data_IF_593303385655
#
_entry.id   IF_593303385655
#
_cell.length_a   1.000
_cell.length_b   1.000
_cell.length_c   1.000
_cell.angle_alpha   90.00
_cell.angle_beta   90.00
_cell.angle_gamma   90.00
#
_symmetry.space_group_name_H-M   'P 1'
#
loop_
_entity.id
_entity.type
_entity.pdbx_description
1 polymer ?
#
# COMPACT_ATOMS: atom_id res chain seq x y z
N UNK A 1 7.05 -14.49 -18.64
CA UNK A 1 7.18 -12.88 -18.39
C UNK A 1 6.57 -12.58 -17.40
N UNK A 2 4.91 -12.60 -16.77
CA UNK A 2 4.48 -11.95 -16.21
C UNK A 2 4.96 -12.89 -14.59
N UNK A 3 4.85 -14.53 -14.72
CA UNK A 3 5.68 -14.96 -13.20
C UNK A 3 6.54 -14.62 -12.87
N UNK A 4 7.87 -14.04 -13.48
CA UNK A 4 9.44 -13.25 -13.13
C UNK A 4 8.97 -12.09 -12.77
N UNK A 5 7.90 -11.00 -13.52
CA UNK A 5 7.84 -10.09 -13.03
C UNK A 5 7.13 -9.75 -11.30
N UNK A 6 5.86 -11.30 -11.51
CA UNK A 6 5.01 -11.10 -9.97
C UNK A 6 6.32 -11.65 -8.83
N UNK A 7 7.38 -12.42 -9.29
CA UNK A 7 8.39 -13.26 -7.98
C UNK A 7 8.99 -11.62 -7.83
N UNK A 8 9.80 -10.95 -8.59
CA UNK A 8 10.51 -9.52 -8.68
C UNK A 8 9.74 -8.46 -7.59
N UNK A 9 8.50 -8.32 -7.97
CA UNK A 9 7.63 -7.33 -7.46
C UNK A 9 7.24 -8.17 -6.04
N UNK A 10 6.81 -9.80 -5.73
CA UNK A 10 6.78 -10.28 -4.47
C UNK A 10 8.17 -10.16 -4.03
N UNK A 11 9.35 -9.86 -4.29
CA UNK A 11 10.74 -9.47 -3.69
C UNK A 11 10.61 -7.87 -3.17
N UNK A 12 10.45 -7.11 -4.70
CA UNK A 12 10.58 -5.68 -3.82
C UNK A 12 9.24 -5.30 -2.87
N UNK A 13 8.01 -5.94 -3.04
CA UNK A 13 7.06 -5.99 -2.22
C UNK A 13 7.50 -6.32 -0.70
N UNK A 14 8.45 -7.21 -0.60
CA UNK A 14 8.71 -7.62 0.58
C UNK A 14 9.45 -7.01 1.30
N UNK A 15 10.46 -6.18 0.62
CA UNK A 15 11.88 -5.42 0.95
C UNK A 15 11.26 -4.03 1.18
N UNK A 16 10.26 -3.57 0.52
CA UNK A 16 10.03 -2.13 0.48
C UNK A 16 8.72 -1.78 -0.17
N UNK A 17 7.83 -2.81 -0.12
CA UNK A 17 6.38 -2.25 -0.39
C UNK A 17 6.26 -1.54 -1.59
N UNK A 18 7.28 -1.82 -2.89
CA UNK A 18 6.90 -1.29 -3.68
C UNK A 18 6.79 -1.95 -5.22
N UNK A 19 5.99 -3.38 -4.91
CA UNK A 19 5.55 -4.59 -6.02
C UNK A 19 5.02 -3.80 -6.51
N UNK A 20 3.64 -3.38 -6.39
CA UNK A 20 2.84 -2.49 -7.67
C UNK A 20 3.53 -2.08 -8.71
N UNK A 21 4.20 -1.21 -8.17
CA UNK A 21 5.20 -0.11 -9.65
C UNK A 21 5.94 -1.09 -10.49
N UNK A 22 6.32 -2.44 -10.34
CA UNK A 22 6.71 -3.50 -10.95
C UNK A 22 5.78 -4.35 -11.63
N UNK A 23 4.81 -4.74 -11.02
CA UNK A 23 3.38 -5.53 -11.53
C UNK A 23 2.73 -4.65 -12.77
N UNK A 24 2.30 -3.52 -12.11
CA UNK A 24 1.43 -3.02 -13.01
C UNK A 24 1.74 -2.56 -14.57
N UNK A 25 3.42 -1.75 -15.01
CA UNK A 25 4.17 -1.99 -16.06
C UNK A 25 3.84 -3.49 -17.16
N UNK A 26 4.31 -4.48 -16.40
CA UNK A 26 4.80 -5.76 -16.47
C UNK A 26 3.24 -6.07 -17.27
N UNK A 27 1.86 -5.91 -16.77
CA UNK A 27 0.68 -6.19 -17.14
C UNK A 27 0.17 -5.69 -18.03
N UNK A 28 0.58 -4.11 -18.30
CA UNK A 28 -0.17 -3.43 -19.27
C UNK A 28 0.95 -3.69 -20.89
N UNK A 29 2.80 -4.28 -20.71
CA UNK A 29 2.78 -4.78 -21.98
C UNK A 29 2.30 -6.31 -21.74
N UNK A 30 1.82 -7.30 -21.14
CA UNK A 30 1.16 -7.98 -21.11
C UNK A 30 -0.37 -7.77 -22.31
N UNK A 31 -0.25 -6.49 -22.44
CA UNK A 31 -1.70 -6.07 -23.27
C UNK A 31 -3.01 -6.22 -22.58
N UNK A 32 -3.23 -5.87 -20.62
CA UNK A 32 -4.07 -6.01 -20.01
C UNK A 32 -4.86 -4.19 -20.65
N UNK A 33 -6.37 -3.84 -20.00
CA UNK A 33 -6.51 -3.29 -20.11
C UNK A 33 -6.09 -1.93 -18.54
N UNK A 34 -5.70 -0.84 -18.90
CA UNK A 34 -5.32 -0.20 -17.66
C UNK A 34 -5.57 -0.69 -15.85
N UNK A 35 -7.15 -0.01 -16.01
CA UNK A 35 -7.90 -0.50 -15.30
C UNK A 35 -7.43 -2.17 -14.51
N UNK A 36 -7.32 -3.09 -15.70
CA UNK A 36 -7.89 -4.40 -15.36
C UNK A 36 -6.03 -4.86 -14.78
N UNK A 37 -5.54 -4.39 -15.20
CA UNK A 37 -4.14 -4.14 -14.70
C UNK A 37 -3.78 -4.29 -13.45
N UNK A 38 -4.27 -3.01 -12.99
CA UNK A 38 -4.27 -2.83 -11.59
C UNK A 38 -5.34 -3.24 -10.64
N UNK A 39 -6.64 -3.73 -10.83
CA UNK A 39 -7.52 -4.06 -10.47
C UNK A 39 -6.81 -5.99 -10.28
N UNK A 40 -5.94 -6.54 -11.58
CA UNK A 40 -5.42 -7.73 -10.76
C UNK A 40 -4.42 -7.79 -9.77
N UNK A 41 -3.47 -6.78 -9.83
CA UNK A 41 -2.43 -6.36 -9.67
C UNK A 41 -2.74 -6.26 -7.85
N UNK A 42 -3.69 -5.71 -7.42
CA UNK A 42 -4.34 -5.11 -6.28
C UNK A 42 -4.93 -6.47 -5.95
N UNK A 43 -5.56 -7.19 -6.08
CA UNK A 43 -6.27 -8.65 -5.79
C UNK A 43 -4.82 -9.35 -5.66
N UNK A 44 -3.75 -9.46 -6.24
CA UNK A 44 -2.77 -10.38 -6.12
C UNK A 44 -1.92 -9.59 -4.84
N UNK A 45 -2.05 -8.78 -4.36
CA UNK A 45 -1.41 -8.17 -3.17
C UNK A 45 -1.67 -8.35 -1.77
N UNK A 46 -2.99 -8.82 -1.69
CA UNK A 46 -4.17 -9.06 -0.52
C UNK A 46 -3.55 -10.36 0.25
N UNK A 47 -3.34 -11.34 -0.30
CA UNK A 47 -2.45 -12.52 0.29
C UNK A 47 -0.98 -12.02 1.67
N UNK A 48 -0.56 -10.87 0.33
CA UNK A 48 0.77 -10.68 1.48
C UNK A 48 0.32 -9.54 2.76
N UNK A 49 -0.67 -8.78 2.26
CA UNK A 49 -1.02 -7.90 2.91
C UNK A 49 -1.62 -8.64 4.18
N UNK A 50 -2.64 -9.60 3.68
CA UNK A 50 -3.14 -10.51 5.09
C UNK A 50 -2.22 -11.23 6.11
N UNK A 51 -0.90 -11.42 5.61
CA UNK A 51 -0.01 -12.41 5.87
C UNK A 51 0.57 -11.45 6.60
N UNK A 52 1.04 -9.93 6.21
CA UNK A 52 1.65 -8.83 7.17
C UNK A 52 0.44 -8.38 8.42
N UNK A 53 -0.51 -8.38 7.98
CA UNK A 53 -1.38 -8.35 9.21
C UNK A 53 -1.37 -9.30 10.45
N UNK A 54 -1.34 -10.36 10.03
CA UNK A 54 -1.06 -11.80 11.16
C UNK A 54 0.22 -11.74 11.98
N UNK A 55 0.84 -11.26 11.31
CA UNK A 55 2.94 -10.66 11.69
C UNK A 55 2.77 -9.81 12.76
N UNK A 56 1.94 -8.39 12.64
CA UNK A 56 1.35 -7.50 12.98
C UNK A 56 0.56 -7.33 14.28
N UNK A 57 -0.34 -8.33 14.14
CA UNK A 57 -1.35 -8.17 15.19
C UNK A 57 -1.15 -8.49 16.83
N UNK A 58 -0.03 -8.53 17.76
CA UNK A 58 0.09 -8.35 18.61
C UNK A 58 0.56 -7.30 19.23
N UNK A 59 1.12 -6.62 17.97
CA UNK A 59 2.00 -5.09 18.93
C UNK A 59 0.83 -4.01 18.51
N UNK A 60 0.03 -4.24 18.22
CA UNK A 60 -1.43 -3.03 17.98
C UNK A 60 -2.22 -3.27 19.47
N UNK A 61 -2.47 -4.63 20.17
CA UNK A 61 -3.52 -4.86 21.08
C UNK A 61 -3.35 -3.56 22.28
N UNK A 62 -4.31 -2.75 22.61
CA UNK A 62 -4.55 -1.85 23.34
C UNK A 62 -5.53 -0.73 22.97
N UNK A 63 -5.25 -0.36 21.11
CA UNK A 63 -5.23 0.95 20.88
C UNK A 63 -6.95 0.60 19.57
N UNK A 64 -7.82 0.34 20.16
CA UNK A 64 -9.33 -0.14 19.67
C UNK A 64 -9.90 0.81 18.73
N UNK A 65 -9.47 2.17 19.78
CA UNK A 65 -10.40 3.54 19.09
C UNK A 65 -9.65 4.42 18.27
N UNK A 66 -7.60 4.01 17.76
CA UNK A 66 -7.23 4.39 17.36
C UNK A 66 -7.37 3.69 15.78
N UNK A 67 -7.29 2.01 16.26
CA UNK A 67 -7.68 1.21 14.91
C UNK A 67 -9.16 1.53 14.04
N UNK A 68 -10.59 1.69 14.99
CA UNK A 68 -11.60 1.51 14.46
C UNK A 68 -11.39 3.13 13.82
N UNK A 69 -10.69 4.37 14.20
CA UNK A 69 -11.07 5.68 13.74
C UNK A 69 -9.97 5.49 12.28
N UNK A 70 -8.99 4.59 12.11
CA UNK A 70 -8.00 4.52 10.80
C UNK A 70 -9.16 3.54 9.79
N UNK A 71 -9.37 2.48 10.41
CA UNK A 71 -9.93 1.47 9.73
C UNK A 71 -11.26 2.12 8.80
N UNK A 72 -12.45 2.74 9.66
CA UNK A 72 -13.53 2.73 9.02
C UNK A 72 -12.93 4.09 7.40
N UNK A 73 -11.97 5.01 7.79
CA UNK A 73 -11.50 5.46 6.42
C UNK A 73 -10.83 5.02 5.38
N UNK A 74 -10.19 3.60 5.67
CA UNK A 74 -9.33 2.88 4.99
C UNK A 74 -10.48 2.16 4.52
N UNK A 75 -11.16 1.23 4.85
CA UNK A 75 -12.22 0.79 4.22
C UNK A 75 -13.32 1.71 3.03
N UNK A 76 -13.88 2.86 3.76
CA UNK A 76 -14.57 4.17 2.84
C UNK A 76 -13.64 4.41 1.50
N UNK A 77 -12.51 4.62 1.46
CA UNK A 77 -11.42 4.88 0.79
C UNK A 77 -11.21 4.14 -0.40
N UNK A 78 -10.67 3.22 0.20
CA UNK A 78 -10.85 1.64 -0.51
C UNK A 78 -11.57 1.31 -1.62
N UNK A 79 -12.77 1.46 -1.30
CA UNK A 79 -13.59 1.24 -2.20
C UNK A 79 -14.13 2.39 -2.71
N UNK A 80 -14.27 3.56 -2.37
CA UNK A 80 -15.03 4.92 -3.17
C UNK A 80 -13.58 4.73 -4.44
N UNK A 81 -12.08 4.43 -3.60
CA UNK A 81 -10.96 4.87 -4.99
C UNK A 81 -11.08 3.62 -6.13
N UNK A 82 -11.69 2.85 -5.45
CA UNK A 82 -11.62 1.12 -6.69
C UNK A 82 -13.04 1.65 -7.54
N UNK A 83 -14.05 2.64 -7.17
CA UNK A 83 -14.90 2.62 -7.96
C UNK A 83 -14.47 3.96 -8.69
N UNK A 84 -13.75 4.80 -7.99
CA UNK A 84 -13.41 5.44 -8.85
C UNK A 84 -12.39 5.13 -10.38
N UNK A 85 -11.78 4.59 -10.17
CA UNK A 85 -10.63 3.75 -10.51
C UNK A 85 -11.87 3.18 -12.01
N UNK A 86 -12.61 2.50 -11.43
CA UNK A 86 -13.31 2.06 -12.41
C UNK A 86 -14.13 2.74 -13.23
N UNK A 87 -14.01 3.72 -12.94
CA UNK A 87 -15.43 4.89 -13.46
C UNK A 87 -14.35 6.08 -14.43
N UNK A 88 -13.39 6.10 -14.34
CA UNK A 88 -12.01 6.90 -15.20
C UNK A 88 -12.16 6.27 -16.07
N UNK A 89 -12.46 4.97 -16.71
CA UNK A 89 -12.37 4.20 -17.36
C UNK A 89 -10.64 3.98 -18.19
N UNK A 90 -10.26 2.80 -18.99
CA UNK A 90 -8.78 2.39 -19.51
C UNK A 90 -8.27 3.89 -20.16
N UNK A 91 -8.85 3.65 -20.96
CA UNK A 91 -8.39 5.45 -21.50
C UNK A 91 -7.54 6.27 -20.19
N UNK A 92 -8.50 7.00 -19.97
CA UNK A 92 -7.43 7.83 -19.19
C UNK A 92 -6.83 7.59 -17.66
N UNK A 93 -7.08 5.97 -17.27
CA UNK A 93 -6.03 5.27 -16.51
C UNK A 93 -4.82 5.79 -17.10
N UNK A 94 -4.78 4.68 -18.37
CA UNK A 94 -3.36 4.59 -18.95
C UNK A 94 -2.68 5.95 -19.30
N UNK A 95 -3.47 7.30 -19.01
CA UNK A 95 -2.94 8.24 -19.38
C UNK A 95 -2.14 9.37 -17.91
N UNK A 96 -3.32 8.39 -16.96
CA UNK A 96 -2.30 9.05 -15.36
C UNK A 96 -1.94 8.03 -15.14
N UNK A 97 -1.63 6.86 -15.75
CA UNK A 97 -0.78 5.37 -15.29
C UNK A 97 1.02 6.09 -15.14
N UNK A 98 1.22 6.93 -15.77
CA UNK A 98 2.84 7.58 -16.18
C UNK A 98 2.98 8.45 -14.97
N UNK A 99 1.80 9.07 -14.77
CA UNK A 99 1.93 10.21 -13.50
C UNK A 99 1.82 9.07 -11.99
N UNK A 100 1.22 8.49 -12.38
CA UNK A 100 0.90 7.82 -10.85
C UNK A 100 2.01 7.20 -10.11
N UNK A 101 2.83 5.98 -11.75
CA UNK A 101 4.12 5.60 -11.24
C UNK A 101 4.80 6.62 -10.94
N UNK A 102 5.06 7.72 -11.71
CA UNK A 102 6.40 8.58 -11.40
C UNK A 102 5.94 9.46 -9.79
N UNK A 103 4.99 9.67 -9.31
CA UNK A 103 4.61 9.87 -8.36
C UNK A 103 4.55 9.14 -7.50
N UNK A 104 4.68 7.95 -7.31
CA UNK A 104 4.96 6.42 -6.41
C UNK A 104 6.29 6.20 -6.09
N UNK A 105 6.87 6.15 -7.61
CA UNK A 105 8.66 6.35 -6.87
C UNK A 105 9.27 7.68 -6.81
N UNK A 106 8.28 8.72 -6.99
CA UNK A 106 9.52 9.96 -6.40
C UNK A 106 8.76 9.62 -4.80
N UNK A 107 8.30 8.79 -4.40
CA UNK A 107 7.83 9.04 -3.12
C UNK A 107 8.48 8.27 -2.73
N UNK A 108 8.37 6.76 -3.35
CA UNK A 108 9.47 5.74 -2.58
C UNK A 108 11.19 6.09 -2.39
N UNK A 109 11.43 6.85 -3.56
CA UNK A 109 12.63 7.61 -2.91
C UNK A 109 12.97 8.52 -2.19
N UNK A 110 12.11 9.24 -2.13
CA UNK A 110 11.41 9.86 -0.73
C UNK A 110 11.49 9.35 0.80
N UNK A 111 10.86 8.44 0.45
CA UNK A 111 11.07 7.44 1.64
C UNK A 111 11.50 7.42 3.20
N UNK A 112 13.35 7.35 2.89
CA UNK A 112 13.76 7.85 3.82
C UNK A 112 13.93 9.25 4.24
N UNK A 113 13.90 10.14 3.77
CA UNK A 113 13.84 11.90 4.04
C UNK A 113 12.87 12.27 4.64
N UNK A 114 11.57 11.48 4.19
CA UNK A 114 10.39 11.72 4.67
C UNK A 114 10.26 10.90 6.42
N UNK A 115 10.84 9.35 6.35
CA UNK A 115 11.10 9.08 7.32
C UNK A 115 11.66 9.18 8.88
N UNK A 116 12.84 9.96 8.13
CA UNK A 116 13.79 11.02 9.01
C UNK A 116 13.47 12.19 9.40
N UNK A 117 13.07 13.06 8.44
CA UNK A 117 11.65 14.29 8.49
C UNK A 117 10.71 13.86 9.98
N UNK A 118 10.04 12.96 9.92
CA UNK A 118 8.78 12.34 10.54
C UNK A 118 9.36 12.65 11.80
N UNK A 119 10.47 11.69 11.79
CA UNK A 119 11.13 11.68 13.51
C UNK A 119 11.46 12.63 13.65
N UNK A 120 11.67 13.94 13.14
CA UNK A 120 12.28 15.04 13.48
C UNK A 120 11.49 16.40 13.96
N UNK A 121 10.27 16.41 12.68
CA UNK A 121 8.68 17.31 13.36
C UNK A 121 7.53 16.58 14.24
N UNK A 122 8.52 16.13 14.99
CA UNK A 122 7.69 15.51 16.36
C UNK A 122 7.51 16.42 17.20
N UNK A 123 6.65 17.57 16.95
CA UNK A 123 6.47 18.33 18.35
C UNK A 123 5.34 18.13 18.99
N UNK A 124 4.17 17.82 18.81
CA UNK A 124 2.64 17.89 19.10
C UNK A 124 2.22 16.70 20.01
N UNK A 125 3.28 16.83 20.62
CA UNK A 125 2.87 15.95 21.56
C UNK A 125 1.64 16.41 23.50
N UNK A 126 0.85 15.88 23.27
CA UNK A 126 -0.52 16.11 24.10
C UNK A 126 -1.54 16.44 24.53
N UNK A 127 -2.43 16.19 25.63
CA UNK A 127 -3.17 17.00 25.97
C UNK A 127 -5.02 16.31 25.14
N UNK A 128 -5.67 15.63 26.35
CA UNK A 128 -7.24 15.05 26.01
C UNK A 128 -8.00 15.98 25.58
N UNK A 129 -7.97 17.11 25.21
CA UNK A 129 -9.64 17.93 24.56
C UNK A 129 -9.14 18.11 22.93
N UNK A 130 -7.93 18.11 23.15
CA UNK A 130 -7.31 18.27 21.19
C UNK A 130 -7.68 16.73 20.49
N UNK A 131 -7.79 15.54 21.19
CA UNK A 131 -8.00 14.34 20.90
C UNK A 131 -8.76 14.22 20.03
N UNK A 132 -10.18 14.78 19.78
CA UNK A 132 -11.42 14.26 19.13
C UNK A 132 -11.14 15.61 17.60
N UNK A 133 -10.35 16.06 17.92
CA UNK A 133 -10.00 17.08 16.60
C UNK A 133 -8.89 16.77 16.18
N UNK A 134 -8.34 16.17 16.78
CA UNK A 134 -6.90 15.64 15.74
C UNK A 134 -7.20 14.42 15.37
N UNK A 135 -8.04 13.25 16.09
CA UNK A 135 -8.24 12.00 15.07
C UNK A 135 -9.45 12.41 14.24
N UNK A 136 -10.10 13.74 13.83
CA UNK A 136 -10.77 13.68 12.77
C UNK A 136 -10.22 14.10 11.77
N UNK A 137 -8.42 15.10 12.24
CA UNK A 137 -8.13 15.32 10.94
C UNK A 137 -7.14 14.25 10.57
N UNK A 138 -6.93 13.23 11.44
CA UNK A 138 -6.29 11.62 10.99
C UNK A 138 -6.91 11.48 10.47
N UNK A 139 -8.76 11.21 10.35
CA UNK A 139 -9.44 10.26 10.19
C UNK A 139 -9.64 11.22 8.47
N UNK A 140 -10.04 11.98 8.05
CA UNK A 140 -9.74 12.79 7.40
C UNK A 140 -8.40 12.28 6.15
N UNK A 141 -7.43 12.86 6.55
CA UNK A 141 -6.34 13.05 5.97
C UNK A 141 -6.12 11.04 5.67
N UNK A 142 -6.56 10.23 6.65
CA UNK A 142 -6.83 8.82 5.97
C UNK A 142 -7.56 8.35 4.81
N UNK A 143 -8.56 9.13 4.51
CA UNK A 143 -9.27 9.03 3.75
C UNK A 143 -8.82 9.20 2.20
N UNK A 144 -8.08 10.16 2.51
CA UNK A 144 -7.71 10.73 1.25
C UNK A 144 -6.33 9.45 0.86
N UNK A 145 -5.62 9.23 1.55
CA UNK A 145 -4.70 8.12 1.84
C UNK A 145 -5.39 6.87 1.26
N UNK A 146 -6.32 6.31 1.53
CA UNK A 146 -7.07 5.19 1.47
C UNK A 146 -7.72 5.65 0.20
N UNK A 147 -8.22 6.63 -0.47
CA UNK A 147 -8.90 7.29 -1.65
C UNK A 147 -7.95 6.94 -3.18
N UNK A 148 -6.74 7.49 -2.80
CA UNK A 148 -5.56 7.16 -3.63
C UNK A 148 -5.20 5.75 -3.68
N UNK A 149 -5.22 5.18 -2.56
CA UNK A 149 -5.00 3.61 -2.23
C UNK A 149 -5.81 2.46 -2.87
N UNK A 150 -7.10 2.72 -2.83
CA UNK A 150 -7.93 2.27 -3.51
C UNK A 150 -8.08 2.32 -5.08
N UNK A 151 -7.43 3.95 -5.93
CA UNK A 151 -7.67 3.67 -7.01
C UNK A 151 -6.09 3.42 -7.80
N UNK A 152 -4.81 3.89 -6.86
CA UNK A 152 -3.24 3.11 -7.52
C UNK A 152 -3.21 1.95 -6.75
N UNK A 153 -2.90 2.01 -5.69
CA UNK A 153 -2.42 1.23 -4.69
C UNK A 153 -1.01 1.07 -3.93
N UNK A 154 -0.53 1.81 -5.01
CA UNK A 154 1.36 1.76 -5.09
C UNK A 154 1.60 3.04 -4.46
N UNK A 155 2.93 2.96 -3.72
CA UNK A 155 3.50 3.83 -2.48
C UNK A 155 2.58 4.27 -1.46
N UNK A 156 1.20 3.40 -1.17
CA UNK A 156 0.14 3.93 0.28
C UNK A 156 0.67 3.93 1.07
N UNK A 157 1.92 2.91 1.90
CA UNK A 157 2.55 2.69 2.92
C UNK A 157 3.35 3.86 3.45
N UNK A 158 3.33 4.48 2.51
CA UNK A 158 4.68 5.90 2.17
C UNK A 158 3.84 7.38 2.88
N UNK A 159 2.75 7.14 2.58
CA UNK A 159 1.93 8.29 2.93
C UNK A 159 1.50 7.69 4.16
N UNK A 160 1.06 6.56 4.35
CA UNK A 160 0.33 6.28 5.83
C UNK A 160 2.11 5.97 6.82
N UNK A 161 2.97 6.24 6.75
CA UNK A 161 4.05 5.87 7.42
C UNK A 161 4.78 7.62 7.69
N UNK A 162 4.58 8.76 6.64
CA UNK A 162 4.33 9.83 6.77
C UNK A 162 3.22 10.42 7.28
N UNK A 163 2.53 10.41 7.16
CA UNK A 163 1.20 10.81 8.29
C UNK A 163 1.02 10.43 9.11
N UNK A 164 1.31 8.70 9.64
CA UNK A 164 1.40 8.81 11.37
C UNK A 164 2.36 9.25 11.50
N UNK A 165 3.56 9.72 10.95
CA UNK A 165 4.63 10.98 11.40
C UNK A 165 4.12 11.99 11.95
N UNK A 166 3.58 12.68 11.10
CA UNK A 166 3.17 13.86 10.89
C UNK A 166 2.09 14.23 12.54
N UNK A 167 1.40 12.79 12.69
CA UNK A 167 0.63 12.79 13.82
C UNK A 167 1.31 12.19 15.43
N UNK A 168 2.58 12.36 15.77
CA UNK A 168 3.56 12.38 16.23
C UNK A 168 3.55 10.82 17.07
N UNK A 169 2.99 9.83 16.53
CA UNK A 169 3.69 8.57 17.09
C UNK A 169 4.76 8.36 16.77
N UNK A 170 5.15 7.85 18.16
CA UNK A 170 6.40 7.46 18.60
C UNK A 170 7.38 5.72 17.89
N UNK A 171 6.99 5.42 18.32
CA UNK A 171 7.00 3.54 18.10
C UNK A 171 6.66 3.51 16.73
N UNK A 172 7.81 3.07 16.22
CA UNK A 172 8.02 2.36 14.57
C UNK A 172 7.50 1.10 14.52
N UNK A 173 7.26 0.44 15.40
CA UNK A 173 6.55 -1.17 15.74
C UNK A 173 5.04 -0.35 15.66
N UNK A 174 3.96 0.40 16.42
CA UNK A 174 2.91 0.41 16.25
C UNK A 174 2.98 1.40 15.09
N UNK A 175 3.20 2.20 14.57
CA UNK A 175 2.82 2.73 13.40
C UNK A 175 3.13 1.97 12.17
N UNK A 176 3.99 0.40 11.91
CA UNK A 176 4.00 -0.48 11.24
C UNK A 176 2.81 -1.43 11.15
N UNK A 177 2.34 -1.77 12.51
CA UNK A 177 0.81 -2.27 12.76
C UNK A 177 -0.07 -1.59 12.46
N UNK A 178 -0.28 -0.59 12.36
CA UNK A 178 -1.53 0.89 11.94
C UNK A 178 -1.16 0.73 10.63
N UNK A 179 -0.44 1.04 9.97
CA UNK A 179 -0.04 0.64 8.25
C UNK A 179 -0.19 -0.23 7.50
N UNK A 180 -0.06 -1.74 8.07
CA UNK A 180 -0.37 -2.55 7.64
C UNK A 180 -1.65 -2.91 7.76
N UNK A 181 -2.43 -2.99 9.32
CA UNK A 181 -4.02 -3.01 9.60
C UNK A 181 -4.81 -1.77 8.55
N UNK A 182 -4.32 -0.73 7.88
CA UNK A 182 -4.94 0.17 7.15
C UNK A 182 -4.52 -0.13 5.56
N UNK A 183 -3.45 -0.61 5.32
CA UNK A 183 -3.17 -1.19 4.05
C UNK A 183 -4.21 -2.72 3.64
N UNK A 184 -4.24 -3.48 4.97
CA UNK A 184 -5.09 -4.70 4.36
C UNK A 184 -6.69 -4.54 4.41
N UNK A 185 -7.02 -3.43 4.84
CA UNK A 185 -8.64 -2.56 4.90
C UNK A 185 -8.79 -1.85 3.47
N UNK A 186 -7.48 -1.29 2.77
CA UNK A 186 -7.81 -0.59 1.64
C UNK A 186 -7.66 -1.58 0.24
N UNK A 187 -6.64 -2.17 0.24
CA UNK A 187 -6.44 -3.20 -0.64
C UNK A 187 -7.33 -4.55 -0.61
N UNK A 188 -7.29 -5.14 0.47
CA UNK A 188 -8.90 -6.22 0.61
C UNK A 188 -10.22 -5.47 -0.06
N UNK A 189 -10.71 -4.04 0.42
CA UNK A 189 -11.69 -3.75 0.15
C UNK A 189 -11.77 -3.18 -1.47
N UNK A 190 -10.48 -2.92 -2.01
CA UNK A 190 -10.25 -2.79 -2.99
C UNK A 190 -10.80 -3.80 -3.95
N UNK A 191 -9.52 -4.95 -3.88
CA UNK A 191 -9.72 -5.84 -4.42
C UNK A 191 -11.24 -6.62 -4.49
N UNK A 192 -12.19 -6.50 -3.45
CA UNK A 192 -13.32 -6.83 -3.58
C UNK A 192 -14.50 -6.32 -4.40
N UNK A 193 -14.07 -4.64 -4.46
CA UNK A 193 -14.73 -3.88 -4.97
C UNK A 193 -14.43 -4.41 -6.87
N UNK A 194 -13.26 -3.91 -7.28
CA UNK A 194 -12.80 -4.32 -8.20
C UNK A 194 -12.99 -5.97 -8.90
N UNK A 195 -13.42 -6.79 -8.37
CA UNK A 195 -13.65 -8.18 -7.91
C UNK A 195 -15.50 -8.04 -8.48
N UNK A 196 -15.79 -7.29 -7.86
CA UNK A 196 -17.71 -7.25 -8.01
C UNK A 196 -17.81 -6.29 -9.25
N UNK A 197 -17.10 -5.54 -9.52
CA UNK A 197 -16.99 -4.44 -10.82
C UNK A 197 -16.86 -5.57 -12.11
N UNK A 198 -16.33 -6.85 -12.09
CA UNK A 198 -15.95 -7.88 -12.60
C UNK A 198 -13.99 -7.27 -13.62
N UNK A 199 -13.27 -6.37 -13.23
CA UNK A 199 -12.61 -6.26 -13.57
C UNK A 199 -11.29 -6.74 -13.57
N UNK A 200 -11.55 -8.11 -12.71
CA UNK A 200 -10.54 -8.89 -12.19
C UNK A 200 -9.77 -9.62 -13.07
N UNK A 201 -8.34 -10.23 -13.67
CA UNK A 201 -8.15 -11.03 -14.42
C UNK A 201 -7.73 -12.07 -13.69
N UNK A 202 -9.02 -13.37 -13.35
CA UNK A 202 -8.70 -14.31 -12.23
C UNK A 202 -7.65 -15.36 -12.45
N UNK A 203 -7.55 -15.80 -13.91
CA UNK A 203 -6.49 -16.68 -14.54
C UNK A 203 -4.45 -15.59 -13.77
N UNK A 204 -4.44 -14.40 -14.74
CA UNK A 204 -3.41 -13.71 -14.06
C UNK A 204 -3.21 -13.47 -12.81
N UNK A 205 -4.53 -12.95 -11.87
CA UNK A 205 -4.14 -12.95 -10.75
C UNK A 205 -3.92 -14.25 -9.83
N UNK A 206 -4.13 -15.42 -10.50
CA UNK A 206 -3.77 -16.81 -9.61
C UNK A 206 -2.39 -16.93 -9.60
N UNK A 207 -1.99 -16.63 -11.27
CA UNK A 207 -0.61 -17.01 -11.31
C UNK A 207 0.28 -16.04 -10.19
N UNK A 208 -0.02 -14.75 -10.75
CA UNK A 208 0.78 -13.56 -9.94
C UNK A 208 0.56 -13.85 -8.14
N UNK A 209 -0.13 -14.20 -7.95
CA UNK A 209 -0.46 -14.57 -6.39
C UNK A 209 0.76 -15.42 -6.00
N UNK A 210 0.80 -16.99 -6.66
CA UNK A 210 1.41 -18.03 -6.52
C UNK A 210 3.28 -17.48 -6.74
N UNK A 211 3.34 -16.51 -7.62
CA UNK A 211 4.68 -16.07 -7.99
C UNK A 211 5.58 -14.61 -7.09
N UNK A 212 4.24 -14.09 -6.81
CA UNK A 212 4.38 -13.15 -6.01
C UNK A 212 4.51 -13.55 -4.21
N UNK A 213 3.83 -14.48 -3.57
CA UNK A 213 4.00 -15.37 -2.48
C UNK A 213 5.44 -15.63 -2.51
N UNK A 214 5.73 -16.86 -3.40
CA UNK A 214 6.89 -17.05 -3.91
C UNK A 214 8.19 -16.24 -3.21
N UNK A 215 8.26 -15.09 -4.23
CA UNK A 215 8.87 -13.92 -4.61
C UNK A 215 9.10 -13.14 -3.08
N UNK A 216 7.94 -13.06 -2.27
CA UNK A 216 8.15 -12.06 -0.80
C UNK A 216 8.72 -13.26 0.13
N UNK A 217 8.00 -14.87 0.32
CA UNK A 217 9.22 -15.04 0.88
C UNK A 217 10.87 -15.58 0.93
N UNK A 218 11.07 -15.36 -0.52
CA UNK A 218 12.35 -15.51 -0.70
C UNK A 218 12.94 -13.99 -0.97
N UNK A 219 12.37 -12.96 -0.83
CA UNK A 219 12.98 -11.35 -0.44
C UNK A 219 13.10 -10.92 1.09
N UNK A 220 12.09 -11.15 1.48
CA UNK A 220 12.12 -11.29 3.43
C UNK A 220 13.36 -12.26 3.72
N UNK A 221 13.59 -13.53 3.33
CA UNK A 221 15.16 -14.16 3.76
C UNK A 221 16.26 -13.41 2.96
N UNK A 222 15.90 -12.91 1.93
CA UNK A 222 17.13 -12.09 1.64
C UNK A 222 17.12 -10.92 2.31
N UNK A 223 16.44 -9.94 2.85
CA UNK A 223 16.21 -9.03 3.17
C UNK A 223 16.72 -8.92 4.85
N UNK A 224 16.44 -9.85 5.48
CA UNK A 224 17.41 -10.74 6.60
C UNK A 224 18.73 -10.75 6.31
N UNK A 225 19.33 -10.88 5.48
CA UNK A 225 20.60 -11.23 5.11
C UNK A 225 21.34 -10.18 4.48
N UNK A 226 21.25 -9.44 3.72
CA UNK A 226 21.74 -8.04 2.94
C UNK A 226 21.28 -7.04 3.26
N UNK A 227 20.72 -6.47 4.26
CA UNK A 227 20.30 -5.01 5.15
C UNK A 227 20.07 -4.44 4.10
N UNK A 228 18.94 -3.29 4.94
CA UNK A 228 17.73 -2.62 3.68
C UNK A 228 18.60 -1.50 2.87
N UNK A 229 19.70 -1.14 3.05
CA UNK A 229 20.70 -0.11 2.04
C UNK A 229 21.05 -0.64 0.98
N UNK A 230 21.31 -2.19 0.50
CA UNK A 230 21.84 -2.83 -0.62
C UNK A 230 20.77 -3.20 -1.69
N UNK A 231 19.57 -3.16 -1.19
CA UNK A 231 17.98 -3.60 -1.64
C UNK A 231 17.43 -2.60 -2.49
N UNK A 232 17.78 -1.06 -1.68
CA UNK A 232 17.74 0.56 -2.75
C UNK A 232 18.58 0.58 -3.18
N UNK A 233 19.59 0.21 -3.31
CA UNK A 233 20.67 0.83 -4.98
C UNK A 233 20.30 -0.33 -5.85
N UNK A 234 19.36 -1.41 -6.19
CA UNK A 234 18.88 -1.89 -6.91
C UNK A 234 17.65 -1.82 -7.67
N UNK A 235 17.00 -1.30 -6.77
CA UNK A 235 15.71 -0.63 -7.59
C UNK A 235 15.51 0.59 -8.08
N UNK A 236 16.38 1.33 -7.50
CA UNK A 236 16.94 3.24 -8.42
C UNK A 236 17.69 2.91 -9.25
#
# INVERSE_FOLDING_TARGET
MLFGAAFLAGVVNSMAGGGTLLTFPALLSAGLPAVTANATSTVALVPGSFSAFWGYRGEVQGEGRLLTAMAVPSLMGGTLGALAADRVGDALFAKLAPLLVLGATVLFMAQEPLRRWSRQVSGFGGVGGRERRALGAIAGFQLLVALYGGFFGAGIGILMLASLGLLGLRDIHRMNGLKNIAAVCINGLAALTFAACGRVNWPIASFMIVGGVAGGYTGAGLAQRLGQQMVRRFIV
#
